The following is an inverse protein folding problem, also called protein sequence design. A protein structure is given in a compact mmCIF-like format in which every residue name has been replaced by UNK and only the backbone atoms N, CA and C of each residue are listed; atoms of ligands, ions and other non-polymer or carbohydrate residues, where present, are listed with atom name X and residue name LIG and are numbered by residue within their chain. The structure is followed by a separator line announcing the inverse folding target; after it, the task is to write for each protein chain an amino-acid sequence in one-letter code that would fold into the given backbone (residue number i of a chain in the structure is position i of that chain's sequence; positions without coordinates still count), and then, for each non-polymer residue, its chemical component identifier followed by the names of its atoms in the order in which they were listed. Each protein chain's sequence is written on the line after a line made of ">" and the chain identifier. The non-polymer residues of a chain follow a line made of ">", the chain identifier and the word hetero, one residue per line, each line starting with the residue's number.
data_IF_064163511628
#
_entry.id   IF_064163511628
#
_cell.length_a   1.000
_cell.length_b   1.000
_cell.length_c   1.000
_cell.angle_alpha   90.00
_cell.angle_beta   90.00
_cell.angle_gamma   90.00
#
_symmetry.space_group_name_H-M   'P 1'
#
loop_
_entity.id
_entity.type
_entity.pdbx_description
1 polymer ?
#
# COMPACT_ATOMS: atom_id res chain seq x y z
N UNK A 1 11.93 17.88 -4.61
CA UNK A 1 11.88 16.18 -5.00
C UNK A 1 12.41 15.52 -4.26
N UNK A 2 13.83 15.43 -3.99
CA UNK A 2 14.23 14.60 -3.04
C UNK A 2 13.65 13.94 -1.92
N UNK A 3 12.96 14.59 -1.19
CA UNK A 3 11.37 14.12 -0.43
C UNK A 3 10.22 13.23 -0.99
N UNK A 4 9.48 13.62 -2.60
CA UNK A 4 9.08 12.85 -2.82
C UNK A 4 9.58 11.70 -3.64
N UNK A 5 11.18 11.19 -3.82
CA UNK A 5 11.46 10.29 -4.60
C UNK A 5 11.65 9.63 -2.99
N UNK A 6 11.68 9.79 -1.74
CA UNK A 6 11.73 9.12 -0.91
C UNK A 6 10.79 8.48 -0.32
N UNK A 7 8.99 8.93 -0.34
CA UNK A 7 7.82 8.56 -0.32
C UNK A 7 7.38 7.62 -1.48
N UNK A 8 8.17 7.79 -2.64
CA UNK A 8 8.01 6.76 -3.42
C UNK A 8 8.59 5.44 -3.54
N UNK A 9 10.25 5.01 -3.00
CA UNK A 9 10.41 4.39 -2.53
C UNK A 9 9.94 3.63 -1.38
N UNK A 10 9.72 3.93 -0.45
CA UNK A 10 8.99 3.78 1.12
C UNK A 10 7.21 3.22 0.63
N UNK A 11 6.83 4.00 -0.94
CA UNK A 11 5.62 3.21 -0.99
C UNK A 11 5.65 1.56 -1.90
N UNK A 12 7.02 1.96 -2.48
CA UNK A 12 7.38 0.82 -3.44
C UNK A 12 7.65 -1.16 -2.55
N UNK A 13 8.19 -0.42 -1.23
CA UNK A 13 8.46 -1.51 -0.62
C UNK A 13 7.21 -1.61 0.38
N UNK A 14 6.15 -1.21 0.75
CA UNK A 14 5.34 -1.67 1.89
C UNK A 14 4.55 -2.89 1.11
N UNK A 15 3.93 -2.92 0.00
CA UNK A 15 3.79 -4.28 -0.55
C UNK A 15 5.03 -5.63 0.09
N UNK A 16 6.09 -5.66 -0.28
CA UNK A 16 6.73 -6.50 -0.02
C UNK A 16 6.93 -6.76 1.96
N UNK A 17 6.92 -5.59 2.74
CA UNK A 17 6.50 -5.77 4.13
C UNK A 17 5.17 -6.60 4.12
N UNK A 18 4.36 -5.70 3.61
CA UNK A 18 2.77 -6.75 3.77
C UNK A 18 2.83 -7.87 3.69
N UNK A 19 3.86 -8.40 2.54
CA UNK A 19 3.79 -10.28 2.40
C UNK A 19 4.54 -10.83 3.86
N UNK A 20 5.17 -9.85 5.11
CA UNK A 20 5.20 -11.00 6.05
C UNK A 20 4.54 -11.38 6.57
N UNK A 21 3.33 -11.31 7.30
CA UNK A 21 2.22 -11.89 7.58
C UNK A 21 2.01 -13.16 6.62
N UNK A 22 1.77 -12.43 5.66
CA UNK A 22 0.81 -14.14 4.05
C UNK A 22 2.16 -15.06 4.80
N UNK A 23 3.13 -14.56 4.43
CA UNK A 23 4.69 -16.18 4.51
C UNK A 23 4.50 -16.78 5.71
N UNK A 24 4.15 -15.84 7.07
CA UNK A 24 4.16 -16.63 8.27
C UNK A 24 2.61 -17.54 8.33
N UNK A 25 1.83 -16.55 8.10
CA UNK A 25 0.73 -17.52 7.59
C UNK A 25 0.98 -19.28 6.51
N UNK A 26 1.49 -19.28 5.80
CA UNK A 26 1.64 -19.72 4.58
C UNK A 26 2.63 -20.88 5.47
N UNK A 27 3.80 -20.42 6.42
CA UNK A 27 4.39 -21.68 7.04
C UNK A 27 3.40 -22.12 7.79
N UNK A 28 2.54 -21.81 8.43
CA UNK A 28 1.56 -22.54 9.41
C UNK A 28 0.67 -23.85 8.71
N UNK A 29 0.54 -23.55 7.12
CA UNK A 29 -0.03 -24.61 6.49
C UNK A 29 0.96 -25.94 6.00
N UNK A 30 1.67 -26.42 7.41
CA UNK A 30 2.38 -27.50 6.64
C UNK A 30 4.32 -27.53 6.30
N UNK A 31 4.79 -25.94 6.81
CA UNK A 31 5.65 -25.38 6.09
C UNK A 31 5.34 -24.50 4.90
N UNK A 32 6.28 -23.84 3.95
CA UNK A 32 6.55 -23.07 3.35
C UNK A 32 6.77 -23.66 1.89
N UNK A 33 5.85 -23.16 1.08
CA UNK A 33 6.09 -24.22 -0.19
C UNK A 33 6.80 -23.19 -1.30
N UNK A 34 7.71 -23.36 -1.47
CA UNK A 34 8.30 -22.69 -2.86
C UNK A 34 8.13 -23.33 -4.20
N UNK A 35 7.82 -23.92 -4.13
CA UNK A 35 7.25 -24.86 -5.66
C UNK A 35 5.92 -24.25 -6.14
N UNK A 36 5.25 -24.34 -5.03
CA UNK A 36 3.88 -24.12 -5.43
C UNK A 36 2.89 -22.29 -4.48
N UNK A 37 3.88 -21.46 -4.12
CA UNK A 37 3.22 -20.34 -3.49
C UNK A 37 2.15 -20.18 -3.35
N UNK A 38 2.22 -19.71 -5.13
CA UNK A 38 0.56 -18.81 -5.17
C UNK A 38 -0.95 -19.89 -4.75
N UNK A 39 -0.66 -21.00 -5.33
CA UNK A 39 -1.52 -22.52 -4.60
C UNK A 39 -1.74 -22.56 -3.00
N UNK A 40 -0.22 -22.55 -2.58
CA UNK A 40 -0.90 -22.01 -0.84
C UNK A 40 -1.67 -21.22 -0.27
N UNK A 41 -1.44 -20.33 -1.25
CA UNK A 41 -1.60 -18.77 -0.81
C UNK A 41 -3.46 -18.49 -1.00
N UNK A 42 -3.48 -19.56 -1.74
CA UNK A 42 -5.45 -19.47 -2.13
C UNK A 42 -5.86 -20.81 -1.22
N UNK A 43 -5.24 -21.47 -0.44
CA UNK A 43 -5.30 -22.60 0.88
C UNK A 43 -5.92 -21.19 2.14
N UNK A 44 -5.54 -20.06 1.70
CA UNK A 44 -5.23 -19.38 3.60
C UNK A 44 -6.62 -18.71 3.88
N UNK A 45 -7.43 -18.83 4.92
CA UNK A 45 -8.19 -18.58 5.55
C UNK A 45 -8.13 -17.47 6.86
N UNK A 46 -9.04 -17.10 7.15
CA UNK A 46 -8.73 -16.46 8.41
C UNK A 46 -8.09 -15.20 8.18
N UNK A 47 -6.97 -15.05 9.44
CA UNK A 47 -5.62 -13.75 9.38
C UNK A 47 -5.03 -14.40 8.09
N UNK A 48 -4.90 -15.74 7.28
CA UNK A 48 -3.99 -15.75 6.11
C UNK A 48 -4.71 -14.86 4.82
N UNK A 49 -5.84 -15.39 4.63
CA UNK A 49 -6.78 -14.15 3.77
C UNK A 49 -6.72 -13.05 3.80
N UNK A 50 -6.94 -12.64 5.05
CA UNK A 50 -6.56 -11.01 5.43
C UNK A 50 -5.01 -10.81 4.79
N UNK A 51 -4.56 -11.46 5.55
CA UNK A 51 -2.77 -10.48 5.42
C UNK A 51 -3.03 -10.89 3.51
N UNK A 52 -3.40 -11.92 3.16
CA UNK A 52 -3.07 -11.68 1.80
C UNK A 52 -3.87 -10.72 0.83
N UNK A 53 -4.84 -10.30 1.05
CA UNK A 53 -6.00 -9.32 0.70
C UNK A 53 -5.42 -7.98 0.90
N UNK A 54 -4.68 -7.96 1.98
CA UNK A 54 -3.87 -6.42 2.38
C UNK A 54 -2.86 -6.48 1.88
N UNK A 55 -2.01 -7.49 1.40
CA UNK A 55 -0.72 -7.53 0.45
C UNK A 55 -0.94 -7.32 -0.79
N UNK A 56 -2.34 -8.03 -1.55
CA UNK A 56 -2.78 -7.57 -2.75
C UNK A 56 -2.93 -6.14 -2.84
N UNK A 57 -4.24 -5.53 -2.11
CA UNK A 57 -4.48 -4.42 -1.86
C UNK A 57 -3.42 -3.19 -1.93
N UNK A 58 -2.23 -3.10 -1.28
CA UNK A 58 -1.26 -2.99 -1.28
C UNK A 58 -0.39 -2.31 -2.39
N UNK A 59 -0.13 -3.37 -3.54
CA UNK A 59 0.30 -3.16 -4.88
C UNK A 59 -0.85 -2.08 -5.54
N UNK A 60 -2.29 -2.48 -5.73
CA UNK A 60 -3.40 -1.55 -6.22
C UNK A 60 -2.92 -0.16 -5.63
N UNK A 61 -2.72 -0.45 -4.35
CA UNK A 61 -2.78 1.57 -3.91
C UNK A 61 -1.36 1.88 -4.37
N UNK A 62 -0.47 1.43 -4.61
CA UNK A 62 1.23 1.82 -4.64
C UNK A 62 1.18 2.08 -6.65
N UNK A 63 0.04 1.26 -7.26
CA UNK A 63 0.54 1.82 -8.55
C UNK A 63 -0.19 3.12 -8.76
N UNK A 64 -1.63 3.49 -8.72
CA UNK A 64 -1.82 4.53 -8.24
C UNK A 64 -1.28 6.31 -7.89
N UNK A 65 -0.30 5.76 -6.41
CA UNK A 65 0.25 6.76 -5.67
C UNK A 65 1.62 6.75 -6.88
N UNK A 66 2.58 5.76 -7.47
CA UNK A 66 3.58 5.92 -7.88
C UNK A 66 3.29 6.83 -9.32
N UNK A 67 2.10 6.55 -9.99
CA UNK A 67 1.66 7.49 -11.06
C UNK A 67 1.66 8.96 -10.95
N UNK A 68 0.79 9.49 -9.42
CA UNK A 68 0.87 10.99 -8.75
C UNK A 68 1.84 11.24 -8.62
N UNK A 69 3.35 10.56 -8.02
CA UNK A 69 4.23 10.83 -7.22
C UNK A 69 5.50 11.26 -8.46
N UNK A 70 5.27 10.58 -9.93
CA UNK A 70 5.64 10.72 -10.88
C UNK A 70 5.24 11.32 -11.78
N UNK A 71 3.89 11.54 -11.39
CA UNK A 71 3.77 13.20 -12.47
C UNK A 71 3.76 14.53 -11.98
N UNK A 72 4.19 14.33 -10.39
CA UNK A 72 4.33 15.82 -9.74
C UNK A 72 5.67 16.37 -10.23
N UNK A 73 6.74 15.12 -9.88
CA UNK A 73 8.01 15.35 -10.34
C UNK A 73 8.02 15.50 -11.75
N UNK A 74 7.50 15.02 -12.62
CA UNK A 74 7.96 15.43 -14.17
C UNK A 74 7.42 16.86 -14.90
N UNK A 75 6.32 17.12 -13.71
CA UNK A 75 6.02 18.19 -14.16
C UNK A 75 6.26 19.27 -13.13
N UNK A 76 6.99 19.42 -12.04
CA UNK A 76 7.87 20.34 -11.44
C UNK A 76 6.43 20.55 -10.16
N UNK A 77 6.04 20.40 -9.86
CA UNK A 77 4.87 20.46 -8.82
C UNK A 77 5.38 19.81 -7.90
N UNK A 78 6.14 20.14 -6.80
CA UNK A 78 6.93 19.51 -6.26
C UNK A 78 6.83 20.39 -4.57
N UNK A 79 5.61 21.34 -4.37
CA UNK A 79 5.36 22.53 -3.34
C UNK A 79 5.09 21.61 -1.78
N UNK A 80 5.02 22.17 -0.99
CA UNK A 80 4.76 22.13 0.24
C UNK A 80 3.59 20.54 0.35
N UNK A 81 2.26 21.39 -0.25
CA UNK A 81 0.99 20.52 -0.13
C UNK A 81 1.07 19.04 -0.75
N UNK A 82 2.13 19.04 -1.88
CA UNK A 82 2.05 17.97 -2.52
C UNK A 82 3.38 16.25 -1.52
N UNK A 83 3.93 17.53 -0.88
CA UNK A 83 4.39 16.54 -0.15
C UNK A 83 4.24 16.02 0.93
N UNK A 84 3.34 16.85 1.74
CA UNK A 84 2.13 16.57 3.04
C UNK A 84 1.11 15.51 2.53
N UNK A 85 0.55 15.19 1.51
CA UNK A 85 -0.41 14.35 0.93
C UNK A 85 0.62 13.07 0.75
N UNK A 86 1.95 13.58 0.10
CA UNK A 86 2.51 12.33 -0.36
C UNK A 86 3.01 11.51 1.23
N UNK A 87 3.16 12.59 2.01
CA UNK A 87 3.10 11.69 3.55
C UNK A 87 1.65 11.29 3.89
N UNK A 88 0.41 11.54 4.22
CA UNK A 88 -0.33 10.78 4.48
C UNK A 88 -0.70 9.57 3.55
N UNK A 89 -0.48 9.91 2.58
CA UNK A 89 -0.84 8.41 1.81
C UNK A 89 -0.01 7.48 2.50
N UNK A 90 1.43 7.44 3.02
CA UNK A 90 2.24 6.83 3.71
C UNK A 90 1.56 6.26 4.64
N UNK A 91 1.27 7.14 5.51
CA UNK A 91 0.70 6.88 7.01
C UNK A 91 -0.77 6.10 6.73
N UNK A 92 -1.41 6.36 6.05
CA UNK A 92 -2.46 5.90 5.47
C UNK A 92 -2.52 4.62 5.42
N UNK A 93 -1.48 4.05 4.46
CA UNK A 93 -1.32 2.58 4.52
C UNK A 93 -0.67 2.26 4.87
N UNK A 94 0.05 2.81 6.14
CA UNK A 94 0.64 1.42 7.00
C UNK A 94 -0.63 1.32 8.25
N UNK A 95 -1.23 2.27 8.66
CA UNK A 95 -2.47 2.10 9.14
C UNK A 95 -3.43 1.03 8.66
N UNK A 96 -3.81 1.15 6.71
CA UNK A 96 -4.68 0.27 6.67
C UNK A 96 -4.57 -1.01 6.71
N UNK A 97 -3.08 -1.64 6.68
CA UNK A 97 -2.58 -2.69 6.52
C UNK A 97 -2.72 -2.97 7.66
N UNK A 98 -2.35 -2.81 8.79
CA UNK A 98 -3.02 -3.00 10.34
C UNK A 98 -4.18 -3.20 10.21
N UNK A 99 -4.81 -2.47 10.42
CA UNK A 99 -6.45 -2.60 10.63
C UNK A 99 -6.93 -3.70 9.69
N UNK A 100 -6.77 -3.93 8.47
CA UNK A 100 -7.06 -5.15 7.82
C UNK A 100 -6.60 -6.52 8.54
N UNK A 101 -5.21 -6.30 9.18
CA UNK A 101 -4.72 -7.34 9.79
C UNK A 101 -5.99 -7.86 11.11
N UNK A 102 -6.24 -6.90 11.86
CA UNK A 102 -6.83 -6.71 13.20
C UNK A 102 -8.43 -6.76 12.89
N UNK A 103 -8.71 -6.96 11.43
CA UNK A 103 -10.32 -6.89 11.34
C UNK A 103 -10.73 -5.92 11.05
N UNK A 104 -10.61 -4.17 11.33
CA UNK A 104 -11.21 -3.19 11.57
C UNK A 104 -11.91 -2.86 10.57
N UNK A 105 -12.75 -2.94 9.73
CA UNK A 105 -13.87 -2.85 8.94
C UNK A 105 -14.14 -1.55 8.89
N UNK A 106 -14.74 -0.82 9.34
CA UNK A 106 -14.99 0.66 9.05
C UNK A 106 -13.87 1.92 8.77
N UNK A 107 -12.95 1.70 9.89
CA UNK A 107 -12.09 3.01 9.37
C UNK A 107 -10.72 1.77 8.98
N UNK A 108 -10.62 1.12 8.14
CA UNK A 108 -10.07 0.63 6.89
C UNK A 108 -10.37 1.23 5.97
N UNK A 109 -11.89 1.21 5.46
CA UNK A 109 -12.73 2.08 4.31
C UNK A 109 -12.25 3.64 4.28
N UNK A 110 -12.50 4.18 5.92
CA UNK A 110 -12.23 5.49 6.14
C UNK A 110 -10.43 5.72 5.37
N UNK A 111 -9.50 5.01 6.01
CA UNK A 111 -8.03 5.27 5.79
C UNK A 111 -7.77 5.14 4.42
N UNK A 112 -8.28 4.01 3.41
CA UNK A 112 -8.42 3.63 2.03
C UNK A 112 -8.87 5.14 1.21
N UNK A 113 -9.89 5.20 1.56
CA UNK A 113 -10.37 7.01 0.69
C UNK A 113 -9.34 7.87 1.02
N UNK A 114 -8.58 8.14 2.15
CA UNK A 114 -7.48 8.93 2.63
C UNK A 114 -6.61 8.61 1.27
N UNK A 115 -6.12 7.28 1.67
CA UNK A 115 -4.68 7.25 0.61
C UNK A 115 -4.85 7.12 -0.82
N UNK A 116 -6.09 7.11 -1.24
CA UNK A 116 -6.72 7.22 -2.73
C UNK A 116 -6.86 8.83 -3.00
N UNK A 117 -7.28 9.29 -2.08
CA UNK A 117 -7.84 10.86 -2.22
C UNK A 117 -6.47 11.86 -2.28
N UNK A 118 -5.55 11.32 -1.38
CA UNK A 118 -4.38 12.12 -1.72
C UNK A 118 -3.67 11.93 -3.14
N UNK A 119 -3.36 10.83 -3.02
CA UNK A 119 -3.20 10.69 -4.54
C UNK A 119 -3.52 10.43 -5.81
N UNK A 120 -4.95 11.08 -6.31
CA UNK A 120 -5.52 12.00 -6.76
C UNK A 120 -5.58 13.38 -6.52
N UNK A 121 -5.42 13.65 -5.32
CA UNK A 121 -5.58 14.93 -5.14
C UNK A 121 -3.88 15.73 -5.64
N UNK A 122 -2.81 15.08 -5.36
CA UNK A 122 -1.59 15.26 -6.04
C UNK A 122 -1.78 15.12 -7.51
N UNK A 123 -2.49 14.54 -8.23
CA UNK A 123 -2.91 14.31 -9.80
C UNK A 123 -3.05 15.65 -10.25
N UNK A 124 -4.52 16.21 -9.20
CA UNK A 124 -5.42 17.32 -9.96
C UNK A 124 -4.34 18.55 -9.40
N UNK A 125 -3.42 18.56 -8.58
CA UNK A 125 -2.69 19.78 -8.41
C UNK A 125 -1.69 20.13 -9.43
N UNK A 126 -1.40 19.12 -10.39
CA UNK A 126 -0.33 19.10 -11.18
C UNK A 126 -1.21 20.19 -12.49
N UNK A 127 -2.70 19.65 -12.73
CA UNK A 127 -3.33 20.78 -13.55
C UNK A 127 -2.60 22.36 -13.58
N UNK A 128 -2.55 22.56 -12.20
CA UNK A 128 -1.91 24.32 -11.75
C UNK A 128 -1.18 24.67 -12.56
#
# INVERSE_FOLDING_TARGET
>A
MTFLIWTLIIAALLPYLAKGPVAHAMSKLGGYDNHHPRAQQGKLTGFGARALAAHQNAFESFMIFAAAVLLAISTNHIGETIQQLATIYIIARVIYNLLYLFNIGILRSVVWFISLGSSLAIMVLCLS
#
